data_IF_539264071594
#
_entry.id   IF_539264071594
#
_cell.length_a   1.000
_cell.length_b   1.000
_cell.length_c   1.000
_cell.angle_alpha   90.00
_cell.angle_beta   90.00
_cell.angle_gamma   90.00
#
_symmetry.space_group_name_H-M   'P 1'
#
loop_
_entity.id
_entity.type
_entity.pdbx_description
1 polymer ?
#
# COMPACT_ATOMS: atom_id res chain seq x y z
N UNK A 1 -7.19 -9.22 -0.34
CA UNK A 1 -7.62 -8.97 0.43
C UNK A 1 -7.89 -9.09 1.61
N UNK A 2 -7.77 -10.94 2.14
CA UNK A 2 -8.14 -11.41 3.47
C UNK A 2 -6.80 -11.13 3.70
N UNK A 3 -5.61 -10.76 3.84
CA UNK A 3 -4.05 -10.40 4.83
C UNK A 3 -4.66 -8.57 5.06
N UNK A 4 -5.39 -7.81 4.36
CA UNK A 4 -5.84 -6.41 4.86
C UNK A 4 -6.90 -6.77 5.46
N UNK A 5 -8.01 -7.48 5.47
CA UNK A 5 -9.14 -7.63 6.55
C UNK A 5 -8.64 -7.99 7.95
N UNK A 6 -7.50 -8.97 8.25
CA UNK A 6 -6.91 -9.83 9.01
C UNK A 6 -6.39 -8.49 9.91
N UNK A 7 -5.13 -7.72 9.35
CA UNK A 7 -4.42 -6.69 9.71
C UNK A 7 -5.49 -5.59 10.36
N UNK A 8 -6.35 -5.19 9.29
CA UNK A 8 -7.02 -4.58 10.53
C UNK A 8 -8.36 -4.77 11.25
N UNK A 9 -8.73 -5.93 11.39
CA UNK A 9 -9.19 -6.64 12.45
C UNK A 9 -8.52 -6.76 13.29
N UNK A 10 -6.99 -7.16 13.68
CA UNK A 10 -6.45 -6.91 14.57
C UNK A 10 -6.05 -5.64 15.13
N UNK A 11 -6.35 -4.33 14.05
CA UNK A 11 -6.21 -3.12 15.08
C UNK A 11 -7.79 -2.78 15.65
N UNK A 12 -8.48 -3.45 14.92
CA UNK A 12 -10.46 -3.59 15.74
C UNK A 12 -10.43 -3.70 16.98
N UNK A 13 -9.65 -5.14 17.26
CA UNK A 13 -9.03 -5.97 18.12
C UNK A 13 -8.85 -5.38 19.69
N UNK A 14 -7.67 -4.66 19.00
CA UNK A 14 -6.46 -4.24 19.65
C UNK A 14 -6.93 -2.99 20.30
N UNK A 15 -7.52 -1.82 19.50
CA UNK A 15 -7.87 -0.71 19.44
C UNK A 15 -9.23 -0.06 19.84
N UNK A 16 -10.25 -0.90 19.98
CA UNK A 16 -12.08 -1.22 20.06
C UNK A 16 -12.59 -0.01 19.20
N UNK A 17 -12.01 -0.01 17.75
CA UNK A 17 -12.20 1.20 16.82
C UNK A 17 -12.48 0.10 15.36
N UNK A 18 -14.10 0.21 15.27
CA UNK A 18 -14.08 -0.51 13.58
C UNK A 18 -14.02 0.13 12.57
N UNK A 19 -13.89 -0.57 11.63
CA UNK A 19 -13.59 0.15 10.24
C UNK A 19 -15.00 -0.22 9.13
N UNK A 20 -15.20 0.74 8.44
CA UNK A 20 -16.79 -0.12 7.78
C UNK A 20 -16.25 -1.07 6.59
N UNK A 21 -16.92 -1.90 5.82
CA UNK A 21 -16.39 -2.61 5.01
C UNK A 21 -15.91 -1.98 3.27
N UNK A 22 -16.25 -0.56 3.06
CA UNK A 22 -15.83 0.24 2.09
C UNK A 22 -14.81 0.32 1.96
N UNK A 23 -14.06 1.00 3.54
CA UNK A 23 -13.08 1.31 3.74
C UNK A 23 -11.84 0.55 3.58
N UNK A 24 -12.10 -0.88 4.52
CA UNK A 24 -11.32 -1.86 3.88
C UNK A 24 -11.30 -2.17 2.68
N UNK A 25 -11.88 -1.96 2.20
CA UNK A 25 -12.22 -2.20 0.14
C UNK A 25 -11.35 -1.13 0.01
N UNK A 26 -11.28 -0.13 0.26
CA UNK A 26 -10.78 1.56 -0.47
C UNK A 26 -9.48 1.53 0.04
N UNK A 27 -9.05 0.83 1.39
CA UNK A 27 -7.23 0.32 1.84
C UNK A 27 -6.80 -0.48 0.77
N UNK A 28 -7.52 -1.46 0.81
CA UNK A 28 -6.67 -2.02 0.00
C UNK A 28 -6.59 -2.30 -1.62
N UNK A 29 -7.68 -1.62 -2.10
CA UNK A 29 -7.51 -0.61 -3.57
C UNK A 29 -6.75 0.29 -3.45
N UNK A 30 -6.52 1.15 -2.65
CA UNK A 30 -5.24 1.82 -2.57
C UNK A 30 -3.67 1.99 -2.75
N UNK A 31 -3.45 0.88 -1.51
CA UNK A 31 -2.34 0.43 -0.94
C UNK A 31 -1.95 -1.13 -1.70
N UNK A 32 -2.65 -1.30 -2.57
CA UNK A 32 -2.69 -2.82 -2.96
C UNK A 32 -2.39 -3.68 -1.81
N UNK A 33 -2.79 -3.63 -0.70
CA UNK A 33 -2.34 -4.51 0.40
C UNK A 33 -0.72 -4.45 0.86
N UNK A 34 -0.30 -3.42 0.62
CA UNK A 34 1.36 -3.34 1.12
C UNK A 34 0.92 -3.37 2.36
N UNK A 35 1.74 -3.99 3.15
CA UNK A 35 1.72 -3.91 4.55
C UNK A 35 2.08 -2.53 5.82
N UNK A 36 2.78 -1.46 5.12
CA UNK A 36 3.78 -0.58 5.23
C UNK A 36 2.40 0.17 4.89
N UNK A 37 1.88 0.26 4.00
CA UNK A 37 0.94 1.64 3.60
C UNK A 37 -0.34 1.28 4.28
N UNK A 38 -0.54 -0.01 4.38
CA UNK A 38 -2.11 -0.57 4.82
C UNK A 38 -1.69 0.02 6.67
N UNK A 39 -0.65 -0.38 7.27
CA UNK A 39 -0.57 0.05 8.85
C UNK A 39 -0.50 1.45 8.85
N UNK A 40 0.24 2.38 7.96
CA UNK A 40 -0.14 3.30 7.94
C UNK A 40 -0.98 4.19 7.96
N UNK A 41 -1.83 3.76 6.90
CA UNK A 41 -3.39 4.27 6.75
C UNK A 41 -4.11 3.91 8.04
N UNK A 42 -4.23 2.66 8.54
CA UNK A 42 -4.72 2.17 9.88
C UNK A 42 -4.50 3.11 11.14
N UNK A 43 -2.83 3.54 11.71
CA UNK A 43 -2.55 4.25 12.47
C UNK A 43 -2.90 6.24 12.21
N UNK A 44 -3.06 6.06 10.69
CA UNK A 44 -3.63 7.87 10.93
C UNK A 44 -4.90 7.64 11.25
N UNK A 45 -6.14 6.53 10.87
CA UNK A 45 -7.36 6.67 11.02
C UNK A 45 -7.62 6.20 12.79
N UNK A 46 -6.82 5.27 13.17
CA UNK A 46 -7.34 4.85 14.80
C UNK A 46 -6.52 6.14 15.58
N UNK A 47 -4.98 6.27 15.36
CA UNK A 47 -4.50 7.46 16.23
C UNK A 47 -4.54 8.59 15.90
N UNK A 48 -4.03 8.75 14.74
CA UNK A 48 -4.50 10.54 14.92
C UNK A 48 -5.28 11.48 14.29
N UNK A 49 -6.36 10.76 13.74
CA UNK A 49 -7.70 11.73 13.68
C UNK A 49 -8.62 11.08 14.72
N UNK A 50 -8.02 11.06 15.49
CA UNK A 50 -8.71 11.45 17.31
C UNK A 50 -10.33 11.06 16.83
N UNK A 51 -10.76 10.33 16.27
CA UNK A 51 -11.78 9.43 15.68
C UNK A 51 -12.49 9.02 17.54
N UNK A 52 -14.44 9.36 17.84
CA UNK A 52 -14.19 8.35 18.52
C UNK A 52 -14.48 7.34 18.41
N UNK A 53 -14.02 6.01 19.71
CA UNK A 53 -14.48 4.92 19.49
C UNK A 53 -15.68 4.25 19.00
N UNK A 54 -16.53 5.41 19.61
CA UNK A 54 -17.92 4.95 19.40
C UNK A 54 -18.70 5.33 18.10
N UNK A 55 -17.66 5.99 17.19
CA UNK A 55 -17.86 6.11 15.56
C UNK A 55 -17.23 5.13 14.60
N UNK A 56 -17.63 4.39 14.50
CA UNK A 56 -16.84 3.69 12.51
C UNK A 56 -16.42 4.54 11.81
N UNK A 57 -15.03 3.88 11.67
CA UNK A 57 -14.62 4.36 10.15
C UNK A 57 -14.87 4.05 9.14
N UNK A 58 -15.88 5.54 8.66
CA UNK A 58 -16.27 5.18 7.09
C UNK A 58 -15.60 6.02 6.13
N UNK A 59 -16.13 6.02 5.16
CA UNK A 59 -15.27 6.79 3.71
C UNK A 59 -15.07 8.05 4.01
N UNK A 60 -15.23 8.91 4.69
CA UNK A 60 -15.10 10.78 4.79
C UNK A 60 -13.65 10.82 5.64
N UNK A 61 -13.47 9.67 6.95
CA UNK A 61 -12.00 9.15 7.56
C UNK A 61 -11.11 8.60 6.90
N UNK A 62 -11.28 7.76 5.54
CA UNK A 62 -10.36 7.52 4.55
C UNK A 62 -10.01 8.22 3.54
N UNK A 63 -10.58 9.04 2.83
CA UNK A 63 -10.44 10.20 1.63
C UNK A 63 -9.18 11.48 2.71
N UNK A 64 -9.75 11.94 3.79
CA UNK A 64 -8.89 12.59 4.73
C UNK A 64 -7.39 11.61 4.69
N UNK A 65 -7.60 10.46 5.11
CA UNK A 65 -6.03 9.90 5.83
C UNK A 65 -5.42 9.74 4.44
N UNK A 66 -6.12 9.12 3.16
CA UNK A 66 -5.28 8.82 1.66
C UNK A 66 -4.83 10.63 1.31
N UNK A 67 -5.24 11.36 1.38
CA UNK A 67 -5.08 13.00 1.59
C UNK A 67 -3.36 13.21 2.06
N UNK A 68 -3.76 12.79 3.33
CA UNK A 68 -2.70 12.76 4.33
C UNK A 68 -1.14 11.79 3.80
N UNK A 69 -1.57 10.72 3.63
CA UNK A 69 -0.37 9.62 3.02
C UNK A 69 0.45 10.45 1.56
N UNK A 70 -0.29 10.82 1.02
CA UNK A 70 -0.14 11.44 -0.51
C UNK A 70 1.15 12.76 -0.17
N UNK A 71 0.58 13.74 0.88
CA UNK A 71 0.99 14.86 1.56
C UNK A 71 2.51 14.61 2.25
N UNK A 72 2.71 13.49 3.37
CA UNK A 72 3.19 12.99 4.06
C UNK A 72 4.91 12.74 3.79
N UNK A 73 5.68 13.00 4.77
CA UNK A 73 7.36 12.54 4.19
C UNK A 73 6.96 11.14 4.85
N UNK A 74 6.80 10.17 3.99
CA UNK A 74 6.89 8.72 3.92
C UNK A 74 8.12 8.24 4.13
N UNK A 75 8.81 7.77 5.05
CA UNK A 75 10.54 7.54 5.04
C UNK A 75 10.49 5.67 4.17
N UNK A 76 9.49 4.90 4.05
CA UNK A 76 9.45 4.22 2.94
C UNK A 76 9.22 4.52 1.59
N UNK A 77 8.38 5.47 1.16
CA UNK A 77 8.65 6.00 -0.20
C UNK A 77 9.87 7.42 -0.26
N UNK A 78 10.50 7.59 0.62
CA UNK A 78 11.55 8.16 0.60
C UNK A 78 12.66 7.91 0.02
N UNK A 79 13.25 6.41 0.75
CA UNK A 79 13.95 5.60 0.30
C UNK A 79 13.91 5.04 -0.92
N UNK A 80 12.80 4.64 -1.28
CA UNK A 80 12.54 4.15 -2.40
C UNK A 80 12.72 5.30 -3.51
N UNK A 81 12.40 6.46 -3.32
CA UNK A 81 12.45 7.15 -4.39
C UNK A 81 14.06 7.46 -4.40
N UNK A 82 14.60 7.71 -3.51
CA UNK A 82 16.33 8.02 -3.33
C UNK A 82 17.23 6.78 -4.02
N UNK A 83 16.48 5.69 -3.86
CA UNK A 83 17.21 4.63 -4.41
C UNK A 83 17.20 4.36 -6.20
N UNK A 84 15.77 4.83 -6.29
CA UNK A 84 15.25 4.61 -7.55
C UNK A 84 16.00 5.82 -8.37
N UNK A 85 16.14 6.98 -7.73
CA UNK A 85 17.11 7.69 -8.51
C UNK A 85 18.30 8.12 -8.16
N UNK A 86 18.72 7.09 -7.78
CA UNK A 86 20.28 6.74 -8.02
C UNK A 86 20.63 6.31 -9.25
N UNK A 87 19.75 5.62 -10.08
CA UNK A 87 20.12 5.01 -10.78
C UNK A 87 19.49 5.53 -12.19
N UNK A 88 19.60 6.32 -12.85
CA UNK A 88 18.46 6.79 -13.92
C UNK A 88 17.92 5.68 -15.34
N UNK A 89 18.05 4.32 -15.01
CA UNK A 89 17.00 2.98 -15.48
C UNK A 89 15.99 2.78 -14.67
N UNK A 90 16.03 3.36 -13.53
CA UNK A 90 15.17 3.57 -12.04
C UNK A 90 14.36 3.91 -12.54
N UNK A 91 14.04 5.52 -12.74
CA UNK A 91 13.26 6.55 -13.04
C UNK A 91 12.63 5.87 -14.22
N UNK A 92 13.25 5.60 -15.12
CA UNK A 92 12.97 5.15 -16.95
C UNK A 92 12.07 3.88 -16.83
N UNK A 93 12.42 2.97 -15.86
CA UNK A 93 11.42 1.68 -15.55
C UNK A 93 10.13 1.68 -14.56
N UNK A 94 10.56 2.61 -13.98
CA UNK A 94 9.38 2.87 -13.20
C UNK A 94 8.18 3.84 -13.95
N UNK A 95 8.78 4.94 -14.76
CA UNK A 95 7.44 5.26 -16.00
C UNK A 95 6.92 4.30 -17.01
N UNK A 96 7.93 3.55 -17.30
CA UNK A 96 7.42 2.66 -18.38
C UNK A 96 6.78 1.42 -17.64
N UNK A 97 6.63 1.13 -16.38
CA UNK A 97 5.47 0.33 -15.69
C UNK A 97 4.25 1.11 -15.58
N UNK A 98 4.22 2.22 -14.77
CA UNK A 98 3.61 3.05 -14.69
C UNK A 98 2.59 3.87 -15.71
N UNK A 99 2.88 3.71 -16.89
CA UNK A 99 2.43 3.91 -17.87
C UNK A 99 1.43 2.33 -18.77
N UNK A 100 1.82 1.65 -17.70
CA UNK A 100 1.01 -0.26 -18.64
C UNK A 100 1.68 -0.54 -19.97
N UNK A 101 2.86 0.22 -20.58
CA UNK A 101 3.38 0.09 -21.80
C UNK A 101 4.68 -1.15 -21.81
N UNK A 102 4.67 -1.92 -20.54
CA UNK A 102 5.98 -3.23 -20.83
C UNK A 102 5.76 -4.11 -19.93
N UNK A 103 5.64 -5.33 -20.19
CA UNK A 103 5.98 -6.51 -19.02
C UNK A 103 7.48 -6.78 -18.88
N UNK A 104 7.67 -6.33 -17.78
CA UNK A 104 9.13 -6.19 -17.39
C UNK A 104 9.39 -8.00 -16.76
N UNK A 105 10.76 -8.30 -17.51
CA UNK A 105 11.30 -9.74 -16.86
C UNK A 105 11.66 -9.32 -15.26
N UNK A 106 11.03 -10.09 -14.33
CA UNK A 106 11.14 -10.35 -13.02
C UNK A 106 12.56 -11.10 -12.88
N UNK A 107 13.17 -10.38 -12.02
CA UNK A 107 14.84 -10.60 -11.77
C UNK A 107 15.03 -10.04 -10.42
N UNK A 108 15.48 -10.72 -9.18
CA UNK A 108 15.99 -10.25 -8.08
C UNK A 108 17.35 -9.62 -7.67
N UNK A 109 17.79 -10.00 -8.84
CA UNK A 109 19.33 -9.59 -9.15
C UNK A 109 19.41 -8.61 -9.54
N UNK A 110 18.38 -7.94 -10.30
CA UNK A 110 18.05 -6.17 -10.71
C UNK A 110 17.63 -5.64 -9.85
N UNK A 111 18.71 -4.25 -8.91
CA UNK A 111 18.35 -3.79 -7.45
C UNK A 111 17.06 -3.17 -7.60
N UNK A 112 17.07 -2.34 -8.55
CA UNK A 112 15.50 -1.74 -8.98
C UNK A 112 14.53 -2.49 -9.11
N UNK A 113 14.27 -3.79 -9.48
CA UNK A 113 13.66 -4.73 -9.77
C UNK A 113 12.86 -5.31 -8.00
N UNK A 114 14.45 -5.77 -7.35
CA UNK A 114 14.01 -5.90 -6.42
C UNK A 114 13.61 -5.32 -5.19
N UNK A 115 14.76 -3.47 -5.70
CA UNK A 115 13.53 -2.51 -4.03
C UNK A 115 12.09 -2.44 -4.85
N UNK A 116 11.29 -2.08 -5.84
CA UNK A 116 9.87 -2.31 -6.34
C UNK A 116 9.33 -3.29 -5.60
N UNK A 117 9.95 -4.44 -5.87
CA UNK A 117 9.63 -5.83 -5.55
C UNK A 117 9.23 -5.53 -3.82
N UNK A 118 10.32 -5.02 -3.40
CA UNK A 118 10.69 -5.73 -1.19
C UNK A 118 9.76 -3.88 -0.98
N UNK A 119 9.21 -2.94 -2.00
CA UNK A 119 8.44 -1.67 -1.55
C UNK A 119 6.92 -2.23 -2.11
N UNK A 120 6.35 -3.35 -3.12
CA UNK A 120 5.68 -3.79 -3.41
C UNK A 120 5.08 -3.43 -4.32
N UNK A 121 5.65 -2.17 -4.87
CA UNK A 121 5.12 -1.55 -6.21
C UNK A 121 5.20 -2.73 -7.35
N UNK A 122 6.04 -3.63 -7.51
CA UNK A 122 5.93 -5.03 -8.41
C UNK A 122 5.33 -6.38 -7.67
N UNK A 123 4.42 -6.92 -8.11
CA UNK A 123 3.80 -8.14 -7.75
C UNK A 123 4.38 -9.47 -8.69
N UNK A 124 4.59 -10.65 -7.82
CA UNK A 124 4.59 -11.68 -8.99
C UNK A 124 3.29 -11.69 -9.63
N UNK A 125 2.70 -11.92 -10.56
CA UNK A 125 2.07 -12.32 -11.31
C UNK A 125 1.68 -14.06 -11.15
N UNK A 126 1.41 -14.42 -10.56
CA UNK A 126 1.23 -16.05 -10.69
C UNK A 126 0.21 -16.57 -11.33
N UNK A 127 0.54 -17.01 -12.80
CA UNK A 127 -0.71 -17.27 -13.10
C UNK A 127 -0.75 -18.46 -12.73
N UNK A 128 -2.39 -18.21 -12.05
CA UNK A 128 -3.78 -19.14 -11.43
C UNK A 128 -4.05 -20.31 -12.71
N UNK A 129 -2.49 -21.75 -12.48
CA UNK A 129 -3.14 -22.90 -13.29
C UNK A 129 -5.01 -22.93 -13.33
N UNK A 130 -4.78 -22.96 -15.04
CA UNK A 130 -6.65 -23.24 -15.02
C UNK A 130 -6.67 -24.15 -14.29
N UNK A 131 -8.03 -24.43 -13.45
CA UNK A 131 -8.60 -25.53 -12.74
C UNK A 131 -8.98 -26.52 -13.78
N UNK A 132 -8.50 -27.89 -13.67
CA UNK A 132 -8.71 -29.37 -14.60
C UNK A 132 -10.21 -29.69 -13.81
#
# INVERSE_FOLDING_TARGET
MEQVRDLLGQYTDEVGQAFAPEVIESIHKQTAGQPCLVNRMASILTEERKIPLSETINRNHFEIAHKQILNERNVHLSHLTTNIRRDARGESLLMRISLKEEVVPFNLDNQIISELFTYGFLRLHSQSAPAQ
#
